data_IF_678018148790
#
_entry.id   IF_678018148790
#
_cell.length_a   1.000
_cell.length_b   1.000
_cell.length_c   1.000
_cell.angle_alpha   90.00
_cell.angle_beta   90.00
_cell.angle_gamma   90.00
#
_symmetry.space_group_name_H-M   'P 1'
#
loop_
_entity.id
_entity.type
_entity.pdbx_description
1 polymer ?
#
# COMPACT_ATOMS: atom_id res chain seq x y z
N UNK A 1 -10.27 -16.86 -20.95
CA UNK A 1 -10.13 -16.97 -19.77
C UNK A 1 -9.10 -16.40 -19.27
N UNK A 2 -9.08 -15.92 -17.60
CA UNK A 2 -8.29 -15.26 -16.94
C UNK A 2 -7.99 -13.76 -16.66
N UNK A 3 -8.83 -12.62 -17.27
CA UNK A 3 -8.13 -11.38 -16.37
C UNK A 3 -8.84 -11.41 -15.27
N UNK A 4 -10.07 -11.43 -15.08
CA UNK A 4 -11.04 -11.67 -13.61
C UNK A 4 -10.59 -12.11 -12.46
N UNK A 5 -9.67 -12.71 -12.20
CA UNK A 5 -9.24 -13.59 -11.43
C UNK A 5 -8.10 -12.72 -10.87
N UNK A 6 -7.01 -11.87 -11.17
CA UNK A 6 -5.63 -11.25 -10.33
C UNK A 6 -6.32 -10.25 -9.38
N UNK A 7 -7.77 -9.96 -9.67
CA UNK A 7 -8.39 -8.71 -9.15
C UNK A 7 -9.00 -8.75 -7.42
N UNK A 8 -8.93 -10.04 -7.48
CA UNK A 8 -9.98 -10.81 -6.00
C UNK A 8 -8.64 -10.90 -4.62
N UNK A 9 -7.25 -10.36 -4.70
CA UNK A 9 -6.42 -10.37 -3.72
C UNK A 9 -5.95 -8.83 -3.32
N UNK A 10 -5.99 -9.26 -1.92
CA UNK A 10 -5.18 -7.70 -1.13
C UNK A 10 -4.16 -7.59 -1.92
N UNK A 11 -4.03 -6.07 -2.59
CA UNK A 11 -2.71 -6.01 -2.77
C UNK A 11 -1.92 -4.71 -2.02
N UNK A 12 -0.99 -4.82 -1.33
CA UNK A 12 -0.41 -3.90 -0.34
C UNK A 12 -0.52 -2.54 -0.98
N UNK A 13 -0.97 -1.84 0.17
CA UNK A 13 -1.01 -0.36 -0.53
C UNK A 13 -1.13 0.53 1.08
N UNK A 14 -0.85 1.78 0.62
CA UNK A 14 -1.12 2.78 1.59
C UNK A 14 -1.17 3.88 1.52
N UNK A 15 -2.12 3.95 2.64
CA UNK A 15 -2.91 5.90 2.54
C UNK A 15 -2.45 7.11 3.27
N UNK A 16 -3.10 7.93 2.84
CA UNK A 16 -2.47 9.01 3.51
C UNK A 16 -3.72 9.78 4.17
N UNK A 17 -3.69 9.62 5.29
CA UNK A 17 -5.33 10.11 6.29
C UNK A 17 -5.24 11.23 6.38
N UNK A 18 -4.48 12.14 6.22
CA UNK A 18 -4.51 13.62 6.05
C UNK A 18 -5.17 13.87 4.78
N UNK A 19 -4.52 13.47 3.55
CA UNK A 19 -4.94 13.89 2.28
C UNK A 19 -5.93 12.92 1.85
N UNK A 20 -6.76 11.73 2.29
CA UNK A 20 -6.96 10.40 1.36
C UNK A 20 -6.60 9.57 0.15
N UNK A 21 -5.17 10.45 0.10
CA UNK A 21 -4.68 9.87 -1.21
C UNK A 21 -4.02 8.42 -0.79
N UNK A 22 -4.09 7.39 -1.55
CA UNK A 22 -4.11 6.27 -1.65
C UNK A 22 -3.12 5.12 -2.99
N UNK A 23 -1.62 4.97 -2.69
CA UNK A 23 -0.85 4.47 -3.70
C UNK A 23 -0.55 2.80 -3.04
N UNK A 24 -0.67 2.41 -4.18
CA UNK A 24 -0.18 1.31 -3.92
C UNK A 24 1.03 0.64 -3.36
N UNK A 25 1.80 0.00 -3.09
CA UNK A 25 3.23 -0.38 -2.69
C UNK A 25 3.83 -1.04 -3.87
N UNK A 26 4.87 -0.51 -4.51
CA UNK A 26 5.30 -0.32 -5.93
C UNK A 26 7.14 -0.38 -5.39
N UNK A 27 7.93 -1.37 -6.15
CA UNK A 27 8.96 -1.31 -6.01
C UNK A 27 9.44 0.19 -6.69
N UNK A 28 10.29 0.64 -6.44
CA UNK A 28 11.62 1.83 -7.35
C UNK A 28 10.68 1.89 -8.71
N UNK A 29 10.88 0.84 -9.53
CA UNK A 29 10.68 0.78 -11.03
C UNK A 29 8.86 1.12 -11.52
N UNK A 30 8.19 1.31 -10.10
CA UNK A 30 6.70 1.56 -10.43
C UNK A 30 5.93 0.20 -10.36
N UNK A 31 6.51 -0.92 -10.58
CA UNK A 31 5.66 -2.61 -10.37
C UNK A 31 5.15 -2.53 -9.08
N UNK A 32 4.22 -3.12 -8.89
CA UNK A 32 3.18 -3.61 -7.82
C UNK A 32 4.26 -4.49 -6.85
N UNK A 33 4.74 -4.18 -5.68
CA UNK A 33 5.29 -5.13 -4.74
C UNK A 33 3.91 -6.37 -4.11
N UNK A 34 5.04 -7.61 -4.14
CA UNK A 34 3.46 -8.51 -3.07
C UNK A 34 3.72 -8.33 -1.87
N UNK A 35 4.48 -7.49 -0.74
CA UNK A 35 4.41 -6.97 0.25
C UNK A 35 4.73 -5.78 0.91
N UNK A 36 4.58 -4.82 1.75
CA UNK A 36 4.50 -3.19 2.06
C UNK A 36 6.16 -2.90 1.99
N UNK A 37 6.68 -2.00 0.66
CA UNK A 37 7.82 -1.33 0.45
C UNK A 37 7.24 -0.16 0.49
N UNK A 38 7.92 0.96 0.52
CA UNK A 38 7.69 2.43 0.73
C UNK A 38 8.87 2.73 -0.06
N UNK A 39 9.49 2.31 -0.89
CA UNK A 39 10.42 3.17 -1.85
C UNK A 39 9.90 3.22 -3.29
N UNK A 40 8.41 2.97 -3.38
CA UNK A 40 8.24 3.22 -4.83
C UNK A 40 6.74 4.41 -4.36
N UNK A 41 6.89 4.82 -3.12
CA UNK A 41 5.95 6.21 -2.53
C UNK A 41 6.56 7.41 -2.96
N UNK A 42 5.64 8.41 -2.71
CA UNK A 42 5.64 9.89 -3.33
C UNK A 42 6.55 10.89 -2.39
N UNK A 43 7.55 11.31 -3.21
CA UNK A 43 8.57 11.97 -2.12
C UNK A 43 7.57 13.06 -1.51
N UNK A 44 6.58 13.47 -1.45
CA UNK A 44 5.97 14.41 -0.81
C UNK A 44 5.29 13.52 0.64
N UNK A 45 5.44 12.07 0.37
CA UNK A 45 4.97 11.06 1.78
C UNK A 45 6.43 11.02 2.47
N UNK A 46 7.28 11.05 1.89
CA UNK A 46 8.81 10.77 2.81
C UNK A 46 8.96 11.99 3.35
N UNK A 47 9.29 11.26 4.94
CA UNK A 47 9.80 12.78 5.59
C UNK A 47 11.92 12.44 5.62
N UNK A 48 11.88 11.51 5.65
CA UNK A 48 13.31 11.33 5.80
C UNK A 48 14.03 10.12 5.00
N UNK A 49 14.96 10.64 4.45
CA UNK A 49 16.31 8.94 3.53
C UNK A 49 17.30 8.94 4.45
N UNK A 50 17.98 8.08 4.33
CA UNK A 50 19.53 8.01 4.46
C UNK A 50 20.02 8.01 3.44
N UNK A 51 21.46 7.56 3.58
CA UNK A 51 22.65 8.55 2.58
C UNK A 51 22.61 7.68 1.54
N UNK A 52 22.14 6.59 1.90
CA UNK A 52 22.21 5.42 0.45
C UNK A 52 20.45 5.91 -0.59
N UNK A 53 19.58 6.45 -0.22
CA UNK A 53 18.67 7.19 -0.64
C UNK A 53 17.41 6.17 -0.27
N UNK A 54 17.43 5.31 0.70
CA UNK A 54 16.44 4.21 1.53
C UNK A 54 15.72 5.12 2.19
N UNK A 55 13.72 5.21 2.29
CA UNK A 55 13.35 5.65 3.03
C UNK A 55 13.47 5.10 4.10
N UNK A 56 13.77 6.07 4.95
CA UNK A 56 13.77 5.78 6.58
C UNK A 56 12.75 6.45 7.49
N UNK A 57 11.82 7.19 6.71
CA UNK A 57 10.82 7.64 7.43
C UNK A 57 9.37 8.34 7.00
N UNK A 58 8.71 7.81 7.18
CA UNK A 58 7.63 8.37 6.33
C UNK A 58 6.59 9.30 7.52
N UNK A 59 5.98 10.59 6.51
CA UNK A 59 4.59 10.80 7.72
C UNK A 59 3.56 10.55 8.36
N UNK A 60 3.61 11.25 9.35
CA UNK A 60 3.01 10.24 10.58
C UNK A 60 1.60 9.58 10.29
N UNK A 61 0.64 10.39 8.88
CA UNK A 61 -0.57 10.23 8.82
C UNK A 61 -0.58 9.27 7.63
N UNK A 62 0.96 8.76 7.25
CA UNK A 62 0.69 7.60 6.38
C UNK A 62 0.09 6.62 6.75
N UNK A 63 -0.84 5.39 6.44
CA UNK A 63 -1.30 4.11 7.36
C UNK A 63 -1.17 3.44 6.67
N UNK A 64 -0.42 2.14 6.64
CA UNK A 64 -0.20 0.81 6.04
C UNK A 64 -1.52 -0.04 6.00
N UNK A 65 -2.12 -0.66 4.77
CA UNK A 65 -3.09 -1.42 4.59
C UNK A 65 -2.93 -1.75 2.93
N UNK A 66 -3.92 -2.35 2.37
CA UNK A 66 -4.42 -3.17 1.52
C UNK A 66 -5.58 -2.58 0.23
N UNK A 67 -4.83 -2.44 -0.95
CA UNK A 67 -6.72 -2.27 -1.92
C UNK A 67 -6.96 -3.61 -2.53
N UNK A 68 -8.28 -3.51 -2.51
CA UNK A 68 -8.89 -4.85 -2.79
C UNK A 68 -10.24 -3.71 -4.01
N UNK A 69 -10.35 -4.69 -5.30
CA UNK A 69 -11.46 -3.90 -5.99
C UNK A 69 -11.77 -2.64 -5.74
N UNK A 70 -10.62 -1.43 -5.82
CA UNK A 70 -10.42 -0.10 -6.22
C UNK A 70 -10.96 0.40 -4.54
N UNK A 71 -11.05 -0.54 -3.75
CA UNK A 71 -11.13 -0.04 -2.16
C UNK A 71 -10.01 -0.29 -1.30
N UNK A 72 -9.58 1.06 -0.63
CA UNK A 72 -8.80 1.05 0.86
C UNK A 72 -9.00 0.07 2.06
N UNK A 73 -8.08 -0.91 2.47
CA UNK A 73 -8.39 -1.84 3.96
C UNK A 73 -7.36 -1.24 4.82
N UNK A 74 -7.22 -1.27 5.69
CA UNK A 74 -6.78 -1.04 7.07
C UNK A 74 -6.27 -2.68 7.02
N UNK A 75 -5.02 -2.89 7.47
CA UNK A 75 -4.86 -4.42 7.80
C UNK A 75 -5.67 -5.21 9.03
N UNK A 76 -5.99 -3.98 9.64
CA UNK A 76 -7.58 -4.94 10.16
C UNK A 76 -8.74 -5.39 9.56
N UNK A 77 -9.09 -3.87 9.22
CA UNK A 77 -10.49 -4.56 7.78
C UNK A 77 -10.16 -5.66 6.92
N UNK A 78 -8.92 -5.65 6.67
CA UNK A 78 -8.47 -6.70 5.51
C UNK A 78 -8.50 -8.30 6.64
N UNK A 79 -8.10 -8.41 7.75
CA UNK A 79 -8.28 -9.39 8.52
C UNK A 79 -9.54 -10.05 8.82
N UNK A 80 -10.40 -9.25 8.51
CA UNK A 80 -11.21 -9.07 9.27
C UNK A 80 -12.61 -10.07 8.09
N UNK A 81 -12.30 -9.10 6.94
CA UNK A 81 -12.97 -9.59 5.70
C UNK A 81 -12.38 -10.88 5.12
N UNK A 82 -11.28 -11.04 5.64
CA UNK A 82 -10.53 -12.60 5.11
C UNK A 82 -11.31 -13.65 5.97
N UNK A 83 -11.22 -13.30 7.29
CA UNK A 83 -12.05 -13.95 8.33
C UNK A 83 -13.56 -14.42 8.23
N UNK A 84 -14.16 -13.65 7.62
CA UNK A 84 -15.47 -13.44 7.35
C UNK A 84 -15.87 -13.98 6.08
N UNK A 85 -14.74 -14.27 4.92
CA UNK A 85 -15.20 -14.99 3.77
C UNK A 85 -14.51 -16.32 3.42
N UNK A 86 -15.36 -17.19 3.67
CA UNK A 86 -14.87 -18.87 3.78
C UNK A 86 -14.38 -19.31 2.15
#
# INVERSE_FOLDING_TARGET
>A
MSENNAHARFVPAFKDSYTGQVELSRYRDGRPAPFHLVDGLPDEWIVNRDLASNVVELKATVISGFVRLGRFFTRQEASEFVDQCP
#
